data_IF_713709437921
#
_entry.id   IF_713709437921
#
_cell.length_a   1.000
_cell.length_b   1.000
_cell.length_c   1.000
_cell.angle_alpha   90.00
_cell.angle_beta   90.00
_cell.angle_gamma   90.00
#
_symmetry.space_group_name_H-M   'P 1'
#
loop_
_entity.id
_entity.type
_entity.pdbx_description
1 polymer ?
#
# COMPACT_ATOMS: atom_id res chain seq x y z
N UNK A 1 2.39 13.52 -9.35
CA UNK A 1 1.96 14.25 -10.45
C UNK A 1 2.97 14.06 -11.58
N UNK A 2 2.89 13.27 -12.97
CA UNK A 2 3.33 13.73 -14.22
C UNK A 2 3.75 14.59 -14.45
N UNK A 3 4.43 15.29 -14.97
CA UNK A 3 4.69 16.29 -15.81
C UNK A 3 4.02 16.13 -17.15
N UNK A 4 2.94 16.76 -17.14
CA UNK A 4 2.04 16.88 -18.13
C UNK A 4 0.63 17.31 -18.57
N UNK A 5 0.04 17.89 -19.58
CA UNK A 5 -0.82 18.86 -19.58
C UNK A 5 -2.12 18.70 -19.20
N UNK A 6 -2.50 17.88 -18.71
CA UNK A 6 -3.35 16.78 -18.41
C UNK A 6 -2.93 15.06 -17.71
N UNK A 7 -3.91 15.18 -16.45
CA UNK A 7 -4.32 13.73 -15.76
C UNK A 7 -5.22 13.71 -15.06
N UNK A 8 -5.09 11.91 -13.99
CA UNK A 8 -6.29 11.56 -13.68
C UNK A 8 -5.17 10.99 -12.49
N UNK A 9 -5.38 11.19 -11.30
CA UNK A 9 -4.58 10.20 -10.44
C UNK A 9 -5.70 10.04 -8.87
N UNK A 10 -5.19 9.19 -8.10
CA UNK A 10 -5.46 9.32 -6.24
C UNK A 10 -4.66 10.44 -5.34
N UNK A 11 -4.63 10.72 -4.93
CA UNK A 11 -3.79 10.85 -3.83
C UNK A 11 -3.37 9.67 -2.79
N UNK A 12 -2.08 9.61 -3.26
CA UNK A 12 -1.38 8.51 -1.83
C UNK A 12 -1.09 8.51 -0.88
N UNK A 13 -0.54 10.11 -0.74
CA UNK A 13 0.12 9.88 0.45
C UNK A 13 -1.37 10.41 0.94
N UNK A 14 -2.27 11.18 1.12
CA UNK A 14 -3.73 11.06 2.06
C UNK A 14 -4.17 9.70 2.20
N UNK A 15 -4.25 8.47 1.38
CA UNK A 15 -4.54 7.31 1.25
C UNK A 15 -4.28 6.56 2.38
N UNK A 16 -2.72 6.50 2.06
CA UNK A 16 -1.84 5.85 3.31
C UNK A 16 -1.74 6.94 4.17
N UNK A 17 -2.26 8.11 4.96
CA UNK A 17 -2.46 8.18 5.98
C UNK A 17 -3.69 8.60 6.28
N UNK A 18 -4.76 7.95 5.38
CA UNK A 18 -5.78 7.30 6.37
C UNK A 18 -5.48 5.82 7.01
N UNK A 19 -4.74 5.04 6.25
CA UNK A 19 -4.54 3.65 6.52
C UNK A 19 -3.90 3.73 8.14
N UNK A 20 -2.87 4.69 8.18
CA UNK A 20 -1.98 4.94 9.42
C UNK A 20 -3.39 5.31 10.31
N UNK A 21 -4.10 6.08 10.18
CA UNK A 21 -4.92 6.45 11.61
C UNK A 21 -5.89 5.71 12.10
N UNK A 22 -6.35 5.10 10.70
CA UNK A 22 -7.01 3.86 10.91
C UNK A 22 -6.40 2.75 12.14
N UNK A 23 -5.30 2.39 11.78
CA UNK A 23 -4.84 1.38 12.44
C UNK A 23 -4.09 1.99 14.21
N UNK A 24 -3.81 3.53 14.26
CA UNK A 24 -3.29 3.77 15.42
C UNK A 24 -4.76 3.81 16.16
N UNK A 25 -6.09 4.15 15.41
CA UNK A 25 -7.54 3.87 16.03
C UNK A 25 -7.54 2.35 16.77
N UNK A 26 -7.16 1.41 16.15
CA UNK A 26 -6.97 0.36 16.41
C UNK A 26 -6.26 -0.02 17.56
N UNK A 27 -5.06 0.63 17.76
CA UNK A 27 -4.25 0.18 19.19
C UNK A 27 -3.07 -0.23 18.79
N UNK A 28 -2.73 -0.15 17.66
CA UNK A 28 -1.34 -0.80 16.96
C UNK A 28 -0.68 0.11 17.56
N UNK A 29 0.84 -0.68 17.56
CA UNK A 29 1.64 0.61 18.60
C UNK A 29 3.39 0.40 17.62
N UNK A 30 3.34 -0.62 16.50
CA UNK A 30 4.40 -0.74 15.92
C UNK A 30 3.94 -1.42 14.72
N UNK A 31 4.22 -0.09 13.15
CA UNK A 31 3.70 -0.51 12.20
C UNK A 31 5.16 -0.98 11.41
N UNK A 32 4.30 -1.88 10.16
CA UNK A 32 5.29 -1.92 9.14
C UNK A 32 5.45 -1.54 7.61
N UNK A 33 5.78 -0.77 6.77
CA UNK A 33 5.76 -0.89 5.04
C UNK A 33 6.40 -1.67 4.66
N UNK A 34 5.77 -2.19 3.85
CA UNK A 34 6.53 -3.12 2.80
C UNK A 34 6.37 -2.77 1.17
N UNK A 35 7.29 -2.25 0.60
CA UNK A 35 7.31 -1.79 -0.97
C UNK A 35 7.30 -2.56 -1.79
N UNK A 36 6.10 -2.76 -3.15
CA UNK A 36 6.33 -3.64 -4.11
C UNK A 36 8.05 -3.90 -4.62
N UNK A 37 7.93 -5.32 -4.59
CA UNK A 37 9.57 -5.64 -4.78
C UNK A 37 9.94 -5.03 -6.34
N UNK A 38 11.12 -4.33 -6.80
CA UNK A 38 11.05 -3.74 -7.81
C UNK A 38 10.72 -4.45 -9.22
N UNK A 39 10.11 -4.31 -9.96
CA UNK A 39 10.26 -4.50 -11.39
C UNK A 39 10.68 -3.25 -11.57
N UNK A 40 11.77 -3.69 -12.67
CA UNK A 40 12.29 -2.23 -13.06
C UNK A 40 11.85 -1.17 -14.13
N UNK A 41 10.63 -0.57 -13.84
CA UNK A 41 10.05 0.48 -14.64
C UNK A 41 10.33 1.82 -13.74
N UNK A 42 11.34 2.71 -14.61
CA UNK A 42 11.30 4.00 -13.51
C UNK A 42 10.22 4.30 -13.12
N UNK A 43 8.55 4.33 -13.59
CA UNK A 43 7.99 5.14 -13.29
C UNK A 43 7.11 5.08 -12.10
N UNK A 44 7.30 4.17 -11.45
CA UNK A 44 6.30 3.89 -10.13
C UNK A 44 6.27 5.10 -9.00
N UNK A 45 5.64 6.40 -9.61
CA UNK A 45 5.54 7.25 -8.43
C UNK A 45 4.60 6.89 -7.53
N UNK A 46 3.77 6.11 -7.95
CA UNK A 46 2.54 5.99 -6.64
C UNK A 46 3.38 4.99 -5.36
N UNK A 47 4.26 3.74 -5.42
CA UNK A 47 4.84 3.67 -4.17
C UNK A 47 5.94 4.38 -3.72
N UNK A 48 6.34 5.37 -4.14
CA UNK A 48 7.31 6.24 -3.48
C UNK A 48 6.50 7.25 -2.93
N UNK A 49 4.93 7.75 -3.32
CA UNK A 49 4.11 8.57 -2.17
C UNK A 49 3.29 8.14 -1.46
N UNK A 50 2.91 6.46 -1.20
CA UNK A 50 2.22 5.77 -0.40
C UNK A 50 3.65 5.91 0.53
N UNK A 51 4.41 5.04 -0.07
CA UNK A 51 5.83 5.07 1.62
C UNK A 51 6.05 6.47 2.27
N UNK A 52 6.21 7.79 1.41
CA UNK A 52 6.35 8.76 2.21
C UNK A 52 4.88 9.23 3.18
N UNK A 53 3.60 8.96 2.47
CA UNK A 53 2.43 8.93 3.20
C UNK A 53 2.36 8.20 4.42
N UNK A 54 2.97 7.05 4.24
CA UNK A 54 3.31 6.27 5.62
C UNK A 54 4.16 7.03 6.58
N UNK A 55 5.57 7.26 6.27
CA UNK A 55 6.36 7.55 7.23
C UNK A 55 5.94 8.82 7.80
N UNK A 56 5.40 10.13 7.27
CA UNK A 56 4.80 11.29 7.61
C UNK A 56 3.55 11.12 8.43
N UNK A 57 2.64 10.02 7.97
CA UNK A 57 1.55 9.87 8.91
C UNK A 57 1.62 8.73 10.31
N UNK A 58 2.70 8.20 10.11
CA UNK A 58 2.86 7.82 11.35
C UNK A 58 3.93 8.52 12.21
N UNK A 59 4.80 9.53 11.80
CA UNK A 59 5.16 10.33 12.74
C UNK A 59 4.06 11.47 13.49
N UNK A 60 3.36 12.11 12.58
CA UNK A 60 2.77 12.96 12.41
C UNK A 60 1.13 12.07 13.82
N UNK A 61 1.01 10.75 13.57
CA UNK A 61 -0.11 9.88 14.63
C UNK A 61 1.02 9.60 16.18
N UNK A 62 2.15 10.09 16.13
CA UNK A 62 3.08 10.14 17.22
C UNK A 62 3.70 8.98 17.63
N UNK A 63 4.07 8.02 16.60
CA UNK A 63 4.82 6.72 16.43
C UNK A 63 6.18 7.38 16.35
N UNK A 64 7.29 6.44 17.34
CA UNK A 64 8.58 6.83 17.43
C UNK A 64 9.45 5.88 16.27
N UNK A 65 10.39 6.82 16.09
CA UNK A 65 11.12 5.95 14.67
C UNK A 65 11.43 4.00 14.80
N UNK A 66 11.64 3.90 15.90
CA UNK A 66 11.67 2.59 16.34
C UNK A 66 10.45 1.96 16.21
N UNK A 67 9.09 2.41 16.34
CA UNK A 67 8.16 1.82 15.51
C UNK A 67 8.01 1.99 14.81
N UNK A 68 8.46 2.20 13.44
CA UNK A 68 7.92 2.84 12.36
C UNK A 68 9.25 1.87 11.41
N UNK A 69 8.95 0.84 10.81
CA UNK A 69 9.27 -0.09 9.86
C UNK A 69 9.09 0.08 8.74
N UNK A 70 10.15 0.39 7.74
CA UNK A 70 9.94 0.52 6.31
C UNK A 70 10.93 -0.51 5.93
N UNK A 71 10.61 -1.83 4.86
CA UNK A 71 11.32 -2.84 4.21
C UNK A 71 11.30 -2.39 2.69
N UNK A 72 12.92 -1.53 2.96
CA UNK A 72 12.98 -1.09 1.14
C UNK A 72 13.03 -2.56 0.24
N UNK A 73 12.44 -1.94 -0.78
CA UNK A 73 12.35 -3.28 -1.95
C UNK A 73 13.50 -4.60 -2.29
N UNK A 74 13.27 -5.54 -1.68
CA UNK A 74 14.28 -6.50 -1.31
C UNK A 74 14.46 -6.08 -3.15
N UNK A 75 15.21 -5.64 -3.99
CA UNK A 75 15.76 -6.19 -5.18
C UNK A 75 15.81 -7.73 -5.20
N UNK A 76 15.14 -7.85 -6.43
CA UNK A 76 15.79 -9.07 -6.66
C UNK A 76 17.29 -9.68 -6.59
N UNK A 77 18.69 -9.02 -6.67
CA UNK A 77 19.69 -9.45 -6.78
C UNK A 77 20.36 -10.97 -5.90
N UNK A 78 19.38 -11.02 -5.07
CA UNK A 78 20.31 -12.85 -4.52
C UNK A 78 18.83 -13.74 -4.12
N UNK A 79 17.21 -13.34 -4.97
CA UNK A 79 16.48 -14.69 -4.57
C UNK A 79 16.53 -15.47 -5.38
N UNK A 80 16.47 -16.31 -4.91
CA UNK A 80 16.21 -17.70 -6.10
C UNK A 80 14.54 -17.93 -6.57
N UNK A 81 13.75 -17.38 -5.84
CA UNK A 81 12.58 -17.32 -6.67
C UNK A 81 12.01 -16.45 -5.46
N UNK A 82 10.65 -16.11 -5.68
CA UNK A 82 9.45 -15.11 -5.35
C UNK A 82 9.11 -15.36 -3.84
N UNK A 83 9.12 -16.84 -3.42
CA UNK A 83 9.19 -17.08 -2.06
C UNK A 83 10.57 -16.64 -1.44
N UNK A 84 11.44 -17.19 -1.56
CA UNK A 84 12.62 -16.38 -1.53
C UNK A 84 12.84 -14.83 -0.75
N UNK A 85 12.33 -14.39 -1.79
CA UNK A 85 11.89 -12.90 -1.47
C UNK A 85 10.93 -12.79 0.35
N UNK A 86 9.30 -13.00 -0.18
CA UNK A 86 9.01 -13.17 0.69
C UNK A 86 8.76 -13.75 2.70
N UNK A 87 10.24 -14.67 2.44
CA UNK A 87 10.41 -15.39 3.45
C UNK A 87 11.85 -14.62 4.29
N UNK A 88 12.32 -13.96 3.64
CA UNK A 88 13.22 -12.59 3.68
C UNK A 88 12.46 -11.66 4.41
N UNK A 89 11.44 -11.29 3.95
CA UNK A 89 10.55 -9.99 4.30
C UNK A 89 10.32 -10.66 6.09
N UNK A 90 9.89 -11.65 5.76
CA UNK A 90 8.99 -12.23 7.37
C UNK A 90 10.29 -12.75 8.56
N UNK A 91 11.60 -13.40 7.98
CA UNK A 91 12.38 -13.38 8.66
C UNK A 91 12.88 -11.97 9.74
N UNK A 92 12.77 -11.39 8.90
CA UNK A 92 13.51 -9.93 9.02
C UNK A 92 12.06 -9.26 9.89
N UNK A 93 11.03 -9.24 9.54
CA UNK A 93 10.45 -8.50 10.74
C UNK A 93 10.21 -9.30 12.20
N UNK A 94 10.19 -10.65 11.82
CA UNK A 94 10.46 -11.31 12.83
C UNK A 94 11.49 -11.36 14.25
N UNK A 95 12.73 -10.99 13.08
CA UNK A 95 14.29 -10.46 13.76
C UNK A 95 14.39 -8.72 14.27
N UNK A 96 13.12 -8.54 13.96
CA UNK A 96 13.13 -6.96 14.65
C UNK A 96 13.13 -6.92 15.93
N UNK A 97 13.87 -5.91 16.31
CA UNK A 97 13.90 -5.47 18.32
C UNK A 97 12.40 -5.04 19.01
N UNK A 98 11.41 -4.92 17.74
CA UNK A 98 9.82 -4.86 18.07
C UNK A 98 9.35 -5.43 16.80
N UNK A 99 8.50 -6.23 17.31
CA UNK A 99 7.77 -6.83 15.89
C UNK A 99 6.83 -5.93 15.46
N UNK A 100 6.45 -6.21 14.45
CA UNK A 100 4.78 -4.91 13.93
C UNK A 100 3.70 -5.56 14.47
N UNK A 101 3.51 -4.85 14.82
CA UNK A 101 1.79 -5.45 14.94
C UNK A 101 0.35 -5.04 13.83
N UNK A 102 0.92 -4.07 12.78
CA UNK A 102 -0.09 -3.92 11.66
C UNK A 102 1.40 -4.12 10.99
N UNK A 103 0.98 -4.51 8.94
CA UNK A 103 1.84 -4.52 7.85
C UNK A 103 0.76 -3.79 6.82
N UNK A 104 1.66 -2.77 6.23
CA UNK A 104 0.77 -2.11 5.15
C UNK A 104 1.51 -2.26 4.35
N UNK A 105 1.06 -2.43 2.90
CA UNK A 105 1.85 -3.04 1.80
C UNK A 105 1.40 -2.08 0.62
N UNK A 106 2.68 -1.84 0.17
CA UNK A 106 2.09 -0.89 -1.66
C UNK A 106 1.12 -1.26 -2.42
N UNK A 107 0.92 -2.74 -2.48
CA UNK A 107 -0.43 -2.71 -3.02
C UNK A 107 -0.86 -4.39 -3.07
N UNK A 108 -2.05 -4.90 -3.37
CA UNK A 108 -2.82 -6.11 -3.02
C UNK A 108 -1.81 -7.66 -3.90
N UNK A 109 -1.39 -6.91 -4.75
CA UNK A 109 -0.73 -8.28 -4.92
C UNK A 109 0.42 -8.54 -4.42
N UNK A 110 1.35 -8.14 -3.36
CA UNK A 110 2.22 -7.84 -2.39
C UNK A 110 1.52 -8.56 -1.31
N UNK A 111 -0.04 -8.96 -1.16
CA UNK A 111 -0.73 -9.14 0.28
C UNK A 111 -0.82 -10.52 0.24
N UNK A 112 -0.82 -11.14 -0.87
CA UNK A 112 -1.16 -12.53 -1.21
C UNK A 112 -0.13 -13.22 -0.78
N UNK A 113 1.22 -13.64 -1.53
CA UNK A 113 2.48 -14.17 -1.39
C UNK A 113 2.94 -13.90 0.45
N UNK A 114 2.83 -12.86 0.71
CA UNK A 114 3.06 -12.02 2.58
C UNK A 114 1.97 -13.10 2.99
N UNK A 115 1.03 -12.73 2.93
CA UNK A 115 -0.20 -13.38 3.93
C UNK A 115 -0.22 -14.85 4.21
N UNK A 116 0.59 -15.55 2.88
CA UNK A 116 0.87 -17.05 2.85
C UNK A 116 2.30 -17.53 3.73
N UNK A 117 3.43 -16.64 3.79
CA UNK A 117 4.26 -16.56 4.35
C UNK A 117 4.58 -16.38 5.54
N UNK A 118 3.44 -15.46 5.93
CA UNK A 118 3.12 -14.80 7.59
C UNK A 118 2.52 -16.35 8.30
N UNK A 119 1.35 -16.84 7.46
CA UNK A 119 1.38 -18.22 7.90
C UNK A 119 1.92 -19.57 7.98
N UNK A 120 2.67 -19.44 7.15
CA UNK A 120 3.88 -20.51 7.02
C UNK A 120 4.70 -20.62 8.04
N UNK A 121 4.91 -19.14 7.88
CA UNK A 121 6.28 -18.80 9.61
C UNK A 121 5.79 -19.09 11.17
N UNK A 122 3.90 -19.54 10.72
CA UNK A 122 3.34 -19.51 12.45
C UNK A 122 2.43 -18.39 12.68
N UNK A 123 2.41 -16.99 11.84
CA UNK A 123 1.95 -15.71 12.34
C UNK A 123 0.33 -15.87 11.77
N UNK A 124 -0.36 -16.03 12.97
CA UNK A 124 -1.76 -15.56 13.14
C UNK A 124 -2.09 -14.08 12.21
N UNK A 125 -3.03 -14.42 11.40
CA UNK A 125 -3.52 -12.59 10.46
C UNK A 125 -5.11 -13.04 10.73
N UNK A 126 -5.56 -11.61 11.48
CA UNK A 126 -5.12 -10.75 12.43
C UNK A 126 -4.36 -10.89 13.85
N UNK A 127 -4.97 -11.78 14.69
CA UNK A 127 -4.29 -11.86 15.88
C UNK A 127 -2.86 -11.94 16.31
N UNK A 128 -1.97 -11.96 15.59
CA UNK A 128 -0.58 -11.54 15.88
C UNK A 128 -0.13 -10.52 14.87
N UNK A 129 -0.66 -10.19 14.00
CA UNK A 129 -0.36 -9.44 13.19
C UNK A 129 -1.40 -8.81 12.13
N UNK A 130 -2.06 -7.49 12.02
CA UNK A 130 -2.74 -6.91 11.07
C UNK A 130 -2.29 -6.70 9.81
N UNK A 131 -2.95 -7.13 8.60
CA UNK A 131 -2.56 -6.76 7.10
C UNK A 131 -3.45 -5.62 6.37
N UNK A 132 -2.57 -4.73 6.33
CA UNK A 132 -3.91 -3.88 5.25
C UNK A 132 -3.00 -4.12 3.71
N UNK A 133 -3.63 -3.68 2.43
CA UNK A 133 -3.45 -3.56 1.64
C UNK A 133 -3.80 -2.55 1.26
N UNK A 134 -3.50 -2.34 -0.49
CA UNK A 134 -4.16 -1.16 -1.31
C UNK A 134 -4.68 -1.32 -2.76
N UNK A 135 -5.28 -1.25 -3.17
CA UNK A 135 -5.74 -1.54 -4.65
C UNK A 135 -7.21 -1.25 -4.53
N UNK A 136 -8.18 -2.72 -3.76
CA UNK A 136 -8.86 -3.42 -3.84
C UNK A 136 -9.39 -3.74 -5.05
N UNK A 137 -8.34 -4.97 -5.76
CA UNK A 137 -8.91 -5.93 -6.76
C UNK A 137 -9.10 -7.16 -6.40
N UNK A 138 -8.97 -8.61 -7.18
CA UNK A 138 -10.28 -9.44 -7.06
C UNK A 138 -9.34 -10.35 -5.95
N UNK A 139 -7.99 -10.14 -5.53
CA UNK A 139 -7.16 -10.67 -4.83
C UNK A 139 -7.18 -10.14 -3.30
N UNK A 140 -7.44 -9.02 -3.10
CA UNK A 140 -8.22 -8.80 -1.99
C UNK A 140 -9.52 -9.27 -1.38
N UNK A 141 -10.48 -9.07 -2.65
CA UNK A 141 -11.59 -10.02 -2.25
C UNK A 141 -11.39 -11.07 -1.95
N UNK A 142 -10.64 -11.98 -2.65
CA UNK A 142 -10.18 -13.48 -2.04
C UNK A 142 -9.84 -14.06 -0.99
N UNK A 143 -9.33 -12.63 -0.27
CA UNK A 143 -7.70 -12.87 0.93
C UNK A 143 -8.80 -12.43 1.96
N UNK A 144 -9.87 -12.02 1.74
CA UNK A 144 -10.61 -11.14 3.08
C UNK A 144 -9.83 -9.86 3.37
N UNK A 145 -8.85 -9.35 2.61
CA UNK A 145 -8.00 -8.42 2.45
C UNK A 145 -8.63 -7.18 3.02
N UNK A 146 -8.41 -5.97 4.38
CA UNK A 146 -8.76 -4.78 4.87
C UNK A 146 -7.74 -4.11 3.69
N UNK A 147 -8.40 -3.39 2.81
CA UNK A 147 -7.67 -2.55 1.67
C UNK A 147 -7.67 -0.94 1.67
N UNK A 148 -6.99 -0.46 0.74
CA UNK A 148 -7.34 0.76 -0.20
C UNK A 148 -8.21 0.96 -1.11
N UNK A 149 -10.02 0.59 -1.67
CA UNK A 149 -10.24 0.96 -2.94
C UNK A 149 -9.49 2.20 -3.82
N UNK A 150 -9.07 2.38 -4.81
CA UNK A 150 -9.57 2.84 -5.88
C UNK A 150 -10.33 2.32 -6.91
N UNK A 151 -10.69 3.31 -7.95
CA UNK A 151 -11.30 3.25 -8.88
C UNK A 151 -10.79 2.85 -10.18
N UNK A 152 -10.25 2.33 -11.04
CA UNK A 152 -9.20 2.16 -12.08
C UNK A 152 -10.22 2.54 -13.36
N UNK A 153 -10.91 1.64 -13.58
CA UNK A 153 -12.61 1.77 -14.42
C UNK A 153 -12.43 3.31 -14.60
N UNK A 154 -12.98 3.79 -13.55
CA UNK A 154 -13.42 5.25 -13.35
C UNK A 154 -12.22 6.00 -13.78
N UNK A 155 -10.94 6.12 -13.15
CA UNK A 155 -9.79 6.28 -13.64
C UNK A 155 -9.40 6.98 -15.03
N UNK A 156 -9.51 5.51 -15.62
CA UNK A 156 -9.11 4.96 -17.21
C UNK A 156 -10.70 5.86 -18.00
N UNK A 157 -11.74 6.03 -17.42
CA UNK A 157 -13.09 6.44 -18.12
C UNK A 157 -12.39 8.22 -18.19
N UNK A 158 -12.41 8.96 -17.04
CA UNK A 158 -11.79 10.61 -17.41
C UNK A 158 -10.76 10.35 -17.79
N UNK A 159 -9.49 9.56 -18.05
CA UNK A 159 -8.67 10.27 -18.86
C UNK A 159 -8.75 10.02 -19.82
N UNK A 160 -9.68 8.96 -20.64
CA UNK A 160 -9.91 8.60 -21.94
C UNK A 160 -10.87 9.85 -22.82
N UNK A 161 -11.63 10.87 -21.64
CA UNK A 161 -12.45 11.58 -21.98
C UNK A 161 -11.64 12.53 -22.44
N UNK A 162 -10.51 13.04 -21.24
CA UNK A 162 -9.58 14.70 -21.40
C UNK A 162 -8.39 14.17 -22.65
N UNK A 163 -8.21 12.93 -22.86
CA UNK A 163 -7.61 12.65 -24.09
C UNK A 163 -8.41 12.41 -25.18
N UNK A 164 -9.84 13.01 -25.73
CA UNK A 164 -10.46 12.63 -26.73
C UNK A 164 -10.94 14.43 -26.76
N UNK A 165 -10.49 14.66 -25.74
CA UNK A 165 -11.05 16.37 -25.97
C UNK A 165 -10.17 17.37 -26.15
N UNK A 166 -8.57 17.02 -26.17
CA UNK A 166 -6.97 17.36 -26.28
C UNK A 166 -6.71 17.06 -27.43
N UNK A 167 -7.06 16.03 -27.87
CA UNK A 167 -7.26 15.64 -29.77
C UNK A 167 -7.67 16.13 -30.45
N UNK A 168 -9.32 16.83 -30.21
CA UNK A 168 -10.85 17.43 -30.65
C UNK A 168 -9.68 19.16 -30.68
N UNK A 169 -8.73 19.56 -30.15
CA UNK A 169 -8.40 20.90 -29.83
C UNK A 169 -9.14 21.48 -28.91
N UNK A 170 -10.15 21.27 -28.06
CA UNK A 170 -10.55 21.57 -26.82
C UNK A 170 -9.41 21.96 -25.40
N UNK A 171 -9.75 22.82 -24.65
CA UNK A 171 -9.61 23.25 -23.83
C UNK A 171 -10.02 22.42 -22.73
N UNK A 172 -8.85 22.21 -21.57
CA UNK A 172 -9.85 21.57 -20.71
C UNK A 172 -9.76 22.39 -19.13
N UNK A 173 -11.24 22.26 -18.53
CA UNK A 173 -11.38 23.39 -17.01
C UNK A 173 -10.42 23.12 -16.53
N UNK A 174 -10.69 21.64 -16.16
CA UNK A 174 -9.78 20.30 -14.85
C UNK A 174 -8.93 20.01 -15.97
N UNK A 175 -7.68 20.49 -15.88
CA UNK A 175 -6.57 19.52 -16.77
C UNK A 175 -6.02 18.41 -15.53
N UNK A 176 -6.07 18.23 -14.21
CA UNK A 176 -5.75 17.65 -13.59
C UNK A 176 -6.95 17.00 -12.44
N UNK A 177 -6.99 15.99 -12.27
CA UNK A 177 -8.21 15.47 -11.59
C UNK A 177 -7.75 14.30 -10.46
N UNK A 178 -7.89 14.87 -9.02
CA UNK A 178 -7.85 14.12 -8.00
C UNK A 178 -8.55 12.85 -8.00
N UNK A 179 -8.85 11.35 -7.87
CA UNK A 179 -10.06 10.64 -7.31
C UNK A 179 -10.07 10.49 -6.20
N UNK A 180 -11.44 10.44 -5.41
CA UNK A 180 -11.13 9.93 -3.96
C UNK A 180 -10.80 8.71 -3.71
N UNK A 181 -10.10 7.79 -2.75
CA UNK A 181 -10.28 6.75 -2.43
C UNK A 181 -10.90 6.33 -1.09
N UNK A 182 -11.21 4.98 -0.69
CA UNK A 182 -12.06 4.50 0.51
C UNK A 182 -11.20 3.31 1.43
N UNK A 183 -11.27 3.36 2.50
CA UNK A 183 -10.93 2.35 3.24
C UNK A 183 -11.99 1.35 3.20
N UNK A 184 -11.60 0.15 2.99
CA UNK A 184 -12.63 -1.14 2.54
C UNK A 184 -11.88 -2.34 3.88
N UNK A 185 -12.76 -2.36 4.90
CA UNK A 185 -12.67 -2.97 6.32
C UNK A 185 -13.06 -4.61 5.57
N UNK A 186 -12.03 -5.10 6.09
CA UNK A 186 -12.39 -7.01 5.82
C UNK A 186 -12.07 -7.79 7.54
N UNK A 187 -11.14 -8.60 7.06
CA UNK A 187 -10.69 -10.34 7.93
C UNK A 187 -9.68 -10.19 8.30
N UNK A 188 -8.45 -8.79 7.69
CA UNK A 188 -7.22 -9.25 7.79
C UNK A 188 -6.63 -7.68 9.22
N UNK A 189 -7.85 -7.29 9.52
CA UNK A 189 -7.26 -6.12 10.37
C UNK A 189 -8.20 -6.47 12.12
N UNK A 190 -7.23 -6.47 13.16
CA UNK A 190 -8.47 -6.46 14.10
C UNK A 190 -7.98 -5.23 15.23
N UNK A 191 -8.70 -4.60 16.51
CA UNK A 191 -8.06 -3.54 17.71
C UNK A 191 -6.96 -4.99 18.72
N UNK A 192 -5.99 -4.24 18.38
CA UNK A 192 -4.95 -4.54 19.76
C UNK A 192 -5.68 -5.21 20.99
N UNK A 193 -5.14 -6.15 21.55
CA UNK A 193 -6.14 -5.92 23.17
C UNK A 193 -5.09 -5.49 24.10
#
# INVERSE_FOLDING_TARGET
VVDGDAGVAIDDEASMATIVRFLKSLGHKTLAYIEQPINTTPFVCSDRLRKKGFSEASQACGYADEDIIVMPSLSHIDARSEQDIYSGIVAQLLSAPKQPTAICVSVDAVAAPLLKELRRMGWRVPQDVSLVGFDDDDTATALDLTTMHQDPAEIGRIAARKTLALLNGETLDEPFTVMPTSLVLRGTTERVS
#
